data_IF_349817199988
#
_entry.id   IF_349817199988
#
_cell.length_a   1.000
_cell.length_b   1.000
_cell.length_c   1.000
_cell.angle_alpha   90.00
_cell.angle_beta   90.00
_cell.angle_gamma   90.00
#
_symmetry.space_group_name_H-M   'P 1'
#
loop_
_entity.id
_entity.type
_entity.pdbx_description
1 polymer ?
#
# COMPACT_ATOMS: atom_id res chain seq x y z
N UNK A 1 -29.05 -22.25 -62.54
CA UNK A 1 -28.83 -20.73 -62.39
C UNK A 1 -29.07 -20.61 -60.51
N UNK A 2 -28.33 -21.05 -60.11
CA UNK A 2 -28.72 -20.93 -58.33
C UNK A 2 -27.50 -19.85 -58.00
N UNK A 3 -28.10 -18.38 -57.52
CA UNK A 3 -27.24 -17.29 -57.15
C UNK A 3 -27.12 -17.77 -55.41
N UNK A 4 -26.24 -17.25 -54.84
CA UNK A 4 -25.79 -17.89 -53.80
C UNK A 4 -25.98 -16.44 -52.68
N UNK A 5 -26.51 -16.86 -51.59
CA UNK A 5 -26.77 -15.80 -50.21
C UNK A 5 -25.92 -14.90 -50.50
N UNK A 6 -26.69 -13.65 -49.87
CA UNK A 6 -25.56 -12.77 -49.27
C UNK A 6 -25.20 -13.26 -47.96
N UNK A 7 -24.67 -13.73 -47.69
CA UNK A 7 -23.95 -13.65 -45.85
C UNK A 7 -23.63 -12.63 -45.44
N UNK A 8 -24.95 -11.74 -44.60
CA UNK A 8 -24.74 -10.68 -43.71
C UNK A 8 -23.32 -10.29 -42.47
N UNK A 9 -22.35 -10.12 -43.34
CA UNK A 9 -21.50 -10.00 -42.23
C UNK A 9 -21.86 -9.09 -41.18
N UNK A 10 -21.73 -9.10 -39.82
CA UNK A 10 -21.75 -8.48 -38.98
C UNK A 10 -20.90 -7.66 -38.23
N UNK A 11 -20.63 -6.40 -38.29
CA UNK A 11 -19.41 -5.67 -38.08
C UNK A 11 -19.14 -6.26 -36.62
N UNK A 12 -17.83 -6.53 -36.76
CA UNK A 12 -16.99 -6.79 -35.37
C UNK A 12 -16.52 -5.61 -34.46
N UNK A 13 -17.61 -4.81 -34.34
CA UNK A 13 -17.60 -3.79 -33.41
C UNK A 13 -18.29 -3.74 -32.00
N UNK A 14 -17.44 -3.78 -31.17
CA UNK A 14 -17.59 -3.99 -29.88
C UNK A 14 -17.60 -5.27 -28.71
N UNK A 15 -15.72 -5.34 -29.46
CA UNK A 15 -14.72 -5.43 -28.04
C UNK A 15 -14.12 -4.30 -27.45
N UNK A 16 -14.68 -2.83 -27.54
CA UNK A 16 -14.06 -2.10 -26.45
C UNK A 16 -14.10 -2.87 -25.33
N UNK A 17 -12.69 -3.01 -24.61
CA UNK A 17 -12.43 -3.35 -23.01
C UNK A 17 -13.20 -1.90 -22.51
N UNK A 18 -14.03 -2.71 -21.77
CA UNK A 18 -14.43 -1.71 -20.67
C UNK A 18 -13.25 -1.73 -20.01
N UNK A 19 -12.75 -0.61 -19.81
CA UNK A 19 -11.26 -1.02 -18.78
C UNK A 19 -12.74 -1.04 -17.29
N UNK A 20 -11.93 -1.99 -16.34
CA UNK A 20 -12.68 -2.30 -15.09
C UNK A 20 -13.14 -0.58 -14.87
N UNK A 21 -14.19 -0.54 -14.15
CA UNK A 21 -15.10 0.30 -13.50
C UNK A 21 -13.91 0.45 -12.40
N UNK A 22 -13.19 1.75 -11.93
CA UNK A 22 -12.48 1.29 -11.20
C UNK A 22 -13.55 1.66 -9.71
N UNK A 23 -13.22 1.48 -8.81
CA UNK A 23 -14.15 0.76 -7.69
C UNK A 23 -14.13 2.46 -7.07
N UNK A 24 -15.29 3.72 -6.82
CA UNK A 24 -15.43 4.44 -6.04
C UNK A 24 -14.90 5.22 -4.98
N UNK A 25 -14.55 4.40 -3.95
CA UNK A 25 -14.02 4.47 -2.92
C UNK A 25 -11.88 4.74 -3.29
N UNK A 26 -11.45 3.80 -4.18
CA UNK A 26 -10.15 4.22 -4.48
C UNK A 26 -10.59 5.49 -5.21
N UNK A 27 -10.99 6.67 -5.53
CA UNK A 27 -10.87 7.80 -6.21
C UNK A 27 -11.54 8.35 -5.25
N UNK A 28 -10.53 10.18 -5.33
CA UNK A 28 -10.01 11.20 -4.23
C UNK A 28 -9.97 10.76 -2.71
N UNK A 29 -8.68 9.65 -2.85
CA UNK A 29 -8.05 9.62 -2.17
C UNK A 29 -6.73 9.39 -1.91
N UNK A 30 -5.95 9.59 -0.86
CA UNK A 30 -4.88 10.18 -0.64
C UNK A 30 -3.60 8.50 -1.00
N UNK A 31 -3.08 8.66 -1.33
CA UNK A 31 -2.07 7.25 -1.28
C UNK A 31 -0.11 7.78 -0.67
N UNK A 32 -0.11 6.88 0.35
CA UNK A 32 1.20 7.26 1.00
C UNK A 32 2.24 5.55 0.90
N UNK A 33 2.96 6.00 0.66
CA UNK A 33 4.05 4.16 0.29
C UNK A 33 5.16 4.73 1.86
N UNK A 34 5.14 3.82 2.27
CA UNK A 34 6.03 4.15 3.21
C UNK A 34 7.12 2.56 3.15
N UNK A 35 8.06 2.44 2.91
CA UNK A 35 9.21 1.43 2.45
C UNK A 35 10.03 1.44 3.38
N UNK A 36 10.11 0.30 4.09
CA UNK A 36 10.95 -0.19 4.54
C UNK A 36 12.57 -0.01 4.24
N UNK A 37 13.64 0.26 5.02
CA UNK A 37 15.09 0.05 4.26
C UNK A 37 15.67 -0.20 5.54
N UNK A 38 15.26 -1.33 6.53
CA UNK A 38 16.17 -1.85 7.81
C UNK A 38 16.91 -3.28 7.09
N UNK A 39 18.10 -3.57 7.88
CA UNK A 39 19.41 -4.35 7.59
C UNK A 39 18.64 -5.89 6.88
N UNK A 40 17.59 -6.32 7.65
CA UNK A 40 16.96 -7.27 7.21
C UNK A 40 16.68 -7.59 5.74
N UNK A 41 16.31 -5.72 4.38
CA UNK A 41 15.79 -6.18 3.99
C UNK A 41 16.97 -6.32 2.67
N UNK A 42 18.36 -6.66 3.28
CA UNK A 42 19.04 -7.03 2.49
C UNK A 42 19.35 -8.49 2.37
N UNK A 43 18.79 -9.24 2.89
CA UNK A 43 19.16 -10.53 2.94
C UNK A 43 18.17 -11.32 1.07
N UNK A 44 19.35 -11.97 1.19
CA UNK A 44 19.43 -12.64 -0.49
C UNK A 44 18.69 -13.99 -0.22
N UNK A 45 16.89 -14.26 0.24
CA UNK A 45 16.54 -15.35 0.11
C UNK A 45 14.72 -15.71 -0.73
N UNK A 46 15.45 -14.76 -1.84
CA UNK A 46 13.85 -14.92 -2.89
C UNK A 46 14.62 -15.40 -4.11
N UNK A 47 13.66 -16.09 -4.53
CA UNK A 47 14.25 -16.49 -6.18
C UNK A 47 14.69 -15.95 -6.65
N UNK A 48 15.64 -16.46 -7.77
CA UNK A 48 16.76 -16.30 -8.40
C UNK A 48 18.10 -15.21 -7.41
N UNK A 49 18.42 -15.73 -5.85
CA UNK A 49 19.06 -15.23 -5.25
C UNK A 49 19.01 -13.25 -5.37
N UNK A 50 17.63 -12.96 -5.73
CA UNK A 50 17.31 -11.55 -4.77
C UNK A 50 16.92 -11.29 -3.77
N UNK A 51 17.73 -10.18 -3.44
CA UNK A 51 17.36 -9.24 -1.99
C UNK A 51 15.72 -9.17 -1.45
N UNK A 52 15.46 -8.77 -0.36
CA UNK A 52 14.00 -8.39 -0.46
C UNK A 52 13.64 -6.97 -0.35
N UNK A 53 14.55 -6.45 -0.57
CA UNK A 53 15.35 -4.89 -0.93
C UNK A 53 14.45 -4.87 -2.12
N UNK A 54 15.10 -5.64 -3.63
CA UNK A 54 14.89 -6.04 -5.03
C UNK A 54 13.68 -6.23 -5.31
N UNK A 55 12.73 -7.22 -4.13
CA UNK A 55 11.86 -7.83 -4.50
C UNK A 55 10.64 -6.95 -4.31
N UNK A 56 11.09 -6.16 -3.03
CA UNK A 56 10.12 -4.94 -2.36
C UNK A 56 10.17 -3.63 -3.71
N UNK A 57 11.57 -3.52 -4.21
CA UNK A 57 11.29 -2.21 -5.32
C UNK A 57 10.55 -2.29 -6.23
N UNK A 58 10.44 -4.36 -7.19
CA UNK A 58 9.58 -4.28 -8.42
C UNK A 58 8.06 -4.13 -7.96
N UNK A 59 7.46 -4.58 -6.74
CA UNK A 59 5.96 -3.83 -6.28
C UNK A 59 5.98 -2.38 -5.87
N UNK A 60 7.10 -2.33 -5.45
CA UNK A 60 6.26 -0.57 -4.60
C UNK A 60 6.40 0.29 -5.89
N UNK A 61 7.03 0.04 -6.96
CA UNK A 61 6.98 0.45 -8.16
C UNK A 61 5.83 0.21 -8.96
N UNK A 62 5.37 -0.90 -9.10
CA UNK A 62 4.36 -1.45 -9.63
C UNK A 62 2.60 -0.42 -8.79
N UNK A 63 2.85 -0.45 -7.54
CA UNK A 63 2.01 0.02 -6.52
C UNK A 63 1.96 1.53 -7.00
N UNK A 64 3.33 2.05 -6.74
CA UNK A 64 3.49 3.39 -7.14
C UNK A 64 2.55 4.30 -8.52
N UNK A 65 2.55 3.12 -9.81
CA UNK A 65 2.11 3.35 -11.19
C UNK A 65 0.95 3.54 -10.93
N UNK A 66 0.18 2.48 -10.11
CA UNK A 66 -1.28 2.03 -9.86
C UNK A 66 -1.71 3.55 -9.04
N UNK A 67 -1.31 3.77 -8.34
CA UNK A 67 -1.70 5.12 -7.37
C UNK A 67 -1.83 6.30 -8.14
N UNK A 68 -0.32 6.42 -9.36
CA UNK A 68 -0.13 7.68 -9.95
C UNK A 68 -1.44 7.76 -10.94
N UNK A 69 -1.92 6.60 -11.37
CA UNK A 69 -3.53 6.67 -12.38
C UNK A 69 -4.69 7.12 -11.21
N UNK A 70 -4.61 6.92 -10.42
CA UNK A 70 -5.90 7.09 -9.35
C UNK A 70 -6.14 8.35 -8.95
N UNK A 71 -4.66 8.95 -8.36
CA UNK A 71 -4.37 9.76 -7.60
C UNK A 71 -3.47 10.89 -8.35
N UNK A 72 -3.67 11.55 -9.44
CA UNK A 72 -2.58 12.67 -10.24
C UNK A 72 -1.76 13.66 -9.59
N UNK A 73 -2.25 14.05 -8.64
CA UNK A 73 -1.37 15.27 -8.10
C UNK A 73 -0.14 14.41 -7.17
N UNK A 74 -0.07 12.97 -7.43
CA UNK A 74 1.25 12.26 -6.71
C UNK A 74 1.14 12.18 -5.48
N UNK A 75 1.93 10.63 -5.01
CA UNK A 75 1.90 9.91 -3.83
C UNK A 75 2.63 10.62 -2.89
N UNK A 76 2.48 10.60 -1.48
CA UNK A 76 3.46 10.72 -0.59
C UNK A 76 4.47 9.47 -0.43
N UNK A 77 5.96 9.54 -0.22
CA UNK A 77 6.76 8.69 -0.22
C UNK A 77 7.45 8.44 0.83
N UNK A 78 7.47 7.69 2.14
CA UNK A 78 8.58 7.56 3.48
C UNK A 78 9.49 6.32 3.35
N UNK A 79 10.61 6.72 3.49
CA UNK A 79 11.87 5.67 3.33
C UNK A 79 12.30 5.89 4.84
N UNK A 80 11.79 4.41 5.35
CA UNK A 80 12.20 4.24 6.89
C UNK A 80 13.18 3.24 7.18
N UNK A 81 14.08 3.54 8.22
CA UNK A 81 14.63 2.71 9.33
C UNK A 81 14.55 2.81 10.98
N UNK A 82 16.21 3.13 11.29
CA UNK A 82 15.62 3.68 12.43
C UNK A 82 15.40 5.11 12.81
N UNK A 83 15.11 5.58 11.55
CA UNK A 83 14.96 7.07 10.99
C UNK A 83 13.86 7.41 9.70
N UNK A 84 12.96 8.22 9.55
CA UNK A 84 12.96 8.54 8.34
C UNK A 84 12.79 9.50 7.59
N UNK A 85 12.55 9.55 6.26
CA UNK A 85 12.63 10.50 4.99
C UNK A 85 11.40 10.41 4.59
N UNK A 86 10.21 11.59 4.42
CA UNK A 86 9.33 11.79 3.54
C UNK A 86 9.78 12.78 2.48
N UNK A 87 9.28 12.18 0.78
CA UNK A 87 8.89 12.76 -0.28
C UNK A 87 7.41 13.02 -0.09
N UNK A 88 7.39 14.28 -0.62
CA UNK A 88 5.92 14.59 -1.56
C UNK A 88 5.97 14.61 -2.77
N UNK A 89 4.59 14.80 -3.34
CA UNK A 89 4.10 14.44 -5.04
C UNK A 89 4.92 14.02 -5.72
N UNK A 90 5.46 12.19 -5.41
CA UNK A 90 6.06 11.68 -5.79
C UNK A 90 5.94 10.87 -7.03
N UNK A 91 6.09 10.84 -8.02
CA UNK A 91 5.81 9.85 -9.55
C UNK A 91 6.12 8.76 -8.81
N UNK A 92 6.30 7.61 -9.92
CA UNK A 92 6.60 6.42 -9.91
C UNK A 92 8.28 6.42 -10.74
N UNK A 93 8.36 6.97 -11.26
CA UNK A 93 10.04 7.38 -11.98
C UNK A 93 10.75 8.00 -10.73
N UNK A 94 10.55 8.33 -9.88
CA UNK A 94 11.04 9.57 -8.35
C UNK A 94 11.29 7.81 -7.12
N UNK A 95 10.40 7.34 -7.33
CA UNK A 95 10.26 6.07 -6.66
C UNK A 95 11.18 5.22 -6.84
N UNK A 96 11.69 4.78 -8.25
CA UNK A 96 12.82 3.97 -8.74
C UNK A 96 14.38 4.74 -8.27
N UNK A 97 14.15 6.28 -8.66
CA UNK A 97 15.45 6.94 -7.94
C UNK A 97 15.34 6.49 -6.55
N UNK A 98 14.71 6.59 -5.57
CA UNK A 98 14.89 6.80 -4.54
C UNK A 98 15.27 5.02 -4.13
N UNK A 99 14.86 3.70 -4.58
CA UNK A 99 15.54 2.77 -4.40
C UNK A 99 17.16 2.96 -4.92
N UNK A 100 17.17 3.42 -5.96
CA UNK A 100 18.82 3.53 -6.41
C UNK A 100 19.47 4.13 -5.72
N UNK A 101 19.20 5.50 -5.09
CA UNK A 101 20.01 5.93 -3.92
C UNK A 101 19.97 5.73 -2.65
N UNK A 102 19.22 4.43 -2.59
CA UNK A 102 19.24 4.07 -0.92
C UNK A 102 19.86 1.94 -1.16
N UNK A 103 20.29 1.94 0.09
CA UNK A 103 20.93 0.66 0.38
C UNK A 103 20.20 0.22 1.97
N UNK A 104 19.93 -0.76 2.38
CA UNK A 104 19.19 -1.24 3.47
C UNK A 104 20.06 -1.31 4.44
N UNK A 105 19.70 -0.52 5.91
CA UNK A 105 20.57 -0.21 6.84
C UNK A 105 19.43 0.17 8.13
N UNK A 106 20.00 0.24 9.35
CA UNK A 106 19.53 -0.06 10.56
C UNK A 106 18.43 -0.71 11.54
N UNK A 107 17.48 -0.29 11.71
CA UNK A 107 16.12 -1.00 12.70
C UNK A 107 15.39 -0.29 12.01
N UNK A 108 14.10 -1.35 12.33
CA UNK A 108 12.57 -1.07 11.73
C UNK A 108 12.05 -0.24 12.76
N UNK A 109 11.78 0.85 12.62
CA UNK A 109 10.68 1.72 13.48
C UNK A 109 9.63 2.66 12.63
N UNK A 110 9.15 1.32 12.43
CA UNK A 110 7.57 1.47 12.15
C UNK A 110 6.87 2.56 12.62
N UNK A 111 6.81 2.64 14.38
CA UNK A 111 5.59 3.49 14.73
C UNK A 111 6.04 5.35 14.58
N UNK A 112 6.98 5.63 14.58
CA UNK A 112 7.53 6.41 14.51
C UNK A 112 7.34 6.83 12.88
N UNK A 113 7.24 6.67 11.93
CA UNK A 113 7.04 6.36 10.55
C UNK A 113 5.51 6.93 10.43
N UNK A 114 4.56 5.41 10.95
CA UNK A 114 3.55 5.80 11.00
C UNK A 114 2.86 7.01 11.54
N UNK A 115 3.44 7.24 12.58
CA UNK A 115 2.48 8.44 13.59
C UNK A 115 3.11 9.62 12.27
N UNK A 116 4.10 9.76 11.79
CA UNK A 116 4.35 10.60 11.03
C UNK A 116 3.13 11.24 10.17
N UNK A 117 2.77 10.21 9.21
CA UNK A 117 1.93 10.13 7.85
C UNK A 117 0.49 10.06 8.71
N UNK A 118 -0.20 9.40 9.84
CA UNK A 118 -1.09 9.60 10.46
C UNK A 118 -1.22 10.56 10.87
N UNK A 119 -0.31 11.69 11.39
CA UNK A 119 -0.53 13.19 12.01
C UNK A 119 -0.60 14.33 10.70
N UNK A 120 0.20 13.91 9.80
CA UNK A 120 0.15 14.65 8.66
C UNK A 120 -1.61 14.54 7.96
N UNK A 121 -2.20 13.44 7.98
CA UNK A 121 -2.91 13.17 7.21
C UNK A 121 -4.30 13.63 8.57
N UNK A 122 -4.38 13.33 9.70
CA UNK A 122 -5.10 14.42 10.85
C UNK A 122 -5.10 16.22 10.90
N UNK A 123 -3.73 16.65 9.91
CA UNK A 123 -3.42 18.17 9.69
C UNK A 123 -4.25 18.37 8.79
N UNK A 124 -4.12 17.92 7.58
CA UNK A 124 -5.18 17.95 6.34
C UNK A 124 -6.42 17.84 6.61
N UNK A 125 -7.10 16.68 7.14
CA UNK A 125 -8.43 16.84 7.49
C UNK A 125 -8.82 18.00 8.47
N UNK A 126 -8.21 18.36 9.43
CA UNK A 126 -8.59 19.57 10.15
C UNK A 126 -8.82 20.87 9.54
N UNK A 127 -7.45 20.64 8.34
CA UNK A 127 -7.48 22.33 7.69
C UNK A 127 -8.73 22.04 6.35
N UNK A 128 -9.16 20.45 5.86
CA UNK A 128 -10.20 20.54 4.83
C UNK A 128 -9.41 20.40 3.70
N UNK A 129 -8.52 19.83 3.48
CA UNK A 129 -7.53 19.85 2.60
C UNK A 129 -7.23 18.65 2.18
N UNK A 130 -7.17 17.42 2.74
CA UNK A 130 -7.79 15.78 2.87
C UNK A 130 -8.64 15.40 2.14
N UNK A 131 -8.28 14.42 1.16
CA UNK A 131 -9.28 14.19 0.05
C UNK A 131 -10.59 13.34 0.70
N UNK A 132 -11.43 13.46 0.04
CA UNK A 132 -12.93 12.98 0.60
C UNK A 132 -13.11 11.60 0.94
N UNK A 133 -12.54 10.79 0.13
CA UNK A 133 -12.34 9.26 0.51
C UNK A 133 -11.42 9.25 1.81
N UNK A 134 -10.51 9.79 2.02
CA UNK A 134 -9.66 9.51 3.12
C UNK A 134 -7.97 9.26 1.92
N UNK A 135 -7.95 8.47 3.43
CA UNK A 135 -5.59 8.05 2.88
C UNK A 135 -5.50 6.31 3.16
N UNK A 136 -4.89 5.78 2.23
CA UNK A 136 -4.19 4.59 1.96
C UNK A 136 -3.07 4.85 2.91
N UNK A 137 -2.59 4.02 3.72
CA UNK A 137 -0.90 3.75 3.43
C UNK A 137 -0.77 2.59 3.64
N UNK A 138 0.32 2.30 2.70
CA UNK A 138 0.95 1.17 2.02
C UNK A 138 2.38 0.87 2.54
N UNK A 139 2.35 -0.26 3.50
CA UNK A 139 3.86 -0.19 4.18
C UNK A 139 4.26 -1.61 3.54
N UNK A 140 5.75 -1.40 3.31
CA UNK A 140 6.18 -2.73 2.55
C UNK A 140 7.70 -2.58 3.60
N UNK A 141 7.11 -3.49 4.49
CA UNK A 141 8.27 -4.60 5.21
C UNK A 141 8.52 -5.64 5.55
N UNK A 142 9.82 -6.19 5.89
CA UNK A 142 9.96 -7.96 5.98
C UNK A 142 10.05 -8.15 7.13
N UNK A 143 9.81 -7.30 8.31
CA UNK A 143 9.89 -7.72 9.59
C UNK A 143 9.49 -7.24 10.56
N UNK A 144 9.71 -7.79 12.03
CA UNK A 144 8.99 -7.06 13.19
C UNK A 144 9.21 -5.46 13.49
N UNK A 145 8.43 -4.35 13.98
CA UNK A 145 9.09 -3.52 14.18
C UNK A 145 9.81 -3.39 15.86
N UNK A 146 10.63 -2.71 15.89
CA UNK A 146 11.52 -2.34 17.21
C UNK A 146 10.52 -2.28 18.28
N UNK A 147 9.66 -1.51 17.98
CA UNK A 147 8.62 -1.45 19.15
C UNK A 147 7.17 -2.00 19.14
N UNK A 148 6.53 -2.79 19.47
CA UNK A 148 5.08 -3.57 19.20
C UNK A 148 4.05 -2.83 19.96
N UNK A 149 4.60 -2.38 20.89
CA UNK A 149 3.47 -1.93 21.59
C UNK A 149 2.77 -0.17 21.35
N UNK A 150 4.14 0.23 20.70
CA UNK A 150 4.43 1.73 20.05
C UNK A 150 3.17 1.87 18.60
N UNK A 151 3.65 1.07 18.14
CA UNK A 151 2.99 0.72 16.49
C UNK A 151 1.26 -0.03 17.56
N UNK A 152 0.78 -0.51 17.61
CA UNK A 152 -0.11 -0.60 17.95
C UNK A 152 -0.99 0.61 18.65
N UNK A 153 -0.52 1.27 19.47
CA UNK A 153 -1.08 2.85 20.44
C UNK A 153 -1.45 3.63 19.13
N UNK A 154 -0.23 3.61 18.42
CA UNK A 154 -0.17 4.40 16.57
C UNK A 154 -1.84 4.38 16.06
N UNK A 155 -1.70 2.99 15.73
CA UNK A 155 -2.93 3.01 15.28
C UNK A 155 -4.45 2.94 16.14
N UNK A 156 -4.41 2.60 16.99
CA UNK A 156 -5.79 2.47 18.02
C UNK A 156 -6.05 4.28 18.05
N UNK A 157 -4.63 4.87 18.49
CA UNK A 157 -5.30 6.01 18.28
C UNK A 157 -5.73 6.96 16.81
N UNK A 158 -5.19 6.27 15.97
CA UNK A 158 -5.63 6.80 14.60
C UNK A 158 -7.57 6.62 14.32
N UNK A 159 -7.50 4.95 14.63
CA UNK A 159 -8.91 4.65 14.56
C UNK A 159 -10.25 5.47 15.57
N UNK A 160 -9.53 6.02 16.60
CA UNK A 160 -10.63 6.87 17.33
C UNK A 160 -10.76 8.23 16.55
N UNK A 161 -10.34 8.68 16.13
CA UNK A 161 -10.16 10.13 15.31
C UNK A 161 -11.10 10.10 14.01
N UNK A 162 -10.94 9.11 13.58
CA UNK A 162 -12.18 8.90 12.01
C UNK A 162 -13.33 9.06 12.29
N UNK A 163 -14.21 9.44 11.34
CA UNK A 163 -15.44 9.25 11.26
C UNK A 163 -15.95 7.57 11.01
N UNK A 164 -15.45 7.30 9.77
CA UNK A 164 -15.85 6.22 9.59
C UNK A 164 -14.66 5.23 9.13
N UNK A 165 -14.85 3.69 8.75
CA UNK A 165 -13.86 2.77 8.73
C UNK A 165 -12.85 3.14 7.68
N UNK A 166 -13.58 3.21 6.55
CA UNK A 166 -13.24 3.68 5.22
C UNK A 166 -12.08 4.68 4.76
N UNK A 167 -12.09 5.70 5.98
CA UNK A 167 -11.50 6.96 6.41
C UNK A 167 -9.87 6.96 6.19
N UNK A 168 -9.99 5.85 6.59
CA UNK A 168 -8.12 5.65 7.07
C UNK A 168 -8.13 3.64 6.35
N UNK A 169 -7.10 3.68 5.80
CA UNK A 169 -6.70 2.03 5.03
C UNK A 169 -5.06 2.14 5.62
N UNK A 170 -4.55 0.91 5.96
CA UNK A 170 -3.26 0.89 6.62
C UNK A 170 -3.18 -0.49 5.87
N UNK A 171 -2.40 -1.27 4.53
CA UNK A 171 -1.58 -2.69 4.55
C UNK A 171 -0.72 -2.66 4.85
N UNK A 172 -0.39 -3.71 5.20
CA UNK A 172 1.00 -4.24 5.66
C UNK A 172 1.54 -5.16 4.57
N UNK A 173 2.21 -4.64 3.71
CA UNK A 173 2.51 -5.82 2.34
C UNK A 173 3.97 -6.60 3.23
N UNK A 174 3.89 -7.93 3.59
CA UNK A 174 5.01 -8.40 4.01
C UNK A 174 5.83 -9.01 2.84
N UNK A 175 7.35 -8.90 3.29
CA UNK A 175 8.36 -9.29 2.01
C UNK A 175 9.23 -10.22 2.91
N UNK A 176 8.76 -11.64 2.36
CA UNK A 176 9.63 -12.83 2.90
C UNK A 176 8.63 -13.57 3.69
N UNK A 177 9.47 -14.45 4.48
CA UNK A 177 8.80 -15.44 5.38
C UNK A 177 9.17 -15.45 7.01
N UNK A 178 9.55 -14.32 7.49
CA UNK A 178 10.18 -14.38 8.76
C UNK A 178 8.59 -14.80 9.57
N UNK A 179 8.46 -15.33 10.39
CA UNK A 179 7.58 -16.18 11.42
C UNK A 179 7.37 -15.04 12.60
N UNK A 180 8.14 -14.86 13.13
CA UNK A 180 7.85 -13.84 13.98
C UNK A 180 7.08 -12.46 13.12
N UNK A 181 7.55 -11.96 12.21
CA UNK A 181 7.08 -10.63 11.49
C UNK A 181 5.34 -11.05 10.72
N UNK A 182 5.08 -12.44 10.70
CA UNK A 182 3.46 -12.96 9.73
C UNK A 182 2.72 -12.98 11.33
N UNK A 183 3.03 -13.13 12.45
CA UNK A 183 2.75 -13.70 13.69
C UNK A 183 2.06 -11.70 14.46
N UNK A 184 3.09 -11.21 14.17
CA UNK A 184 2.51 -9.71 14.42
C UNK A 184 1.96 -8.43 13.52
N UNK A 185 2.54 -8.98 12.49
CA UNK A 185 1.47 -8.20 11.56
C UNK A 185 -0.21 -8.70 11.37
N UNK A 186 -0.53 -10.25 11.45
CA UNK A 186 -1.64 -10.24 11.27
C UNK A 186 -2.18 -10.65 12.82
N UNK A 187 -1.63 -10.41 14.24
CA UNK A 187 -2.04 -9.92 15.42
C UNK A 187 -2.59 -8.30 15.11
N UNK A 188 -1.89 -7.31 14.58
CA UNK A 188 -2.40 -5.89 13.63
C UNK A 188 -3.52 -6.23 13.23
N UNK A 189 -3.61 -7.05 12.62
CA UNK A 189 -5.21 -7.25 11.21
C UNK A 189 -6.49 -7.72 12.11
N UNK A 190 -5.93 -8.95 12.65
CA UNK A 190 -7.01 -9.33 13.33
C UNK A 190 -7.57 -9.22 14.67
N UNK A 191 -6.70 -8.37 15.52
CA UNK A 191 -7.02 -8.39 17.24
C UNK A 191 -6.94 -6.78 17.31
N UNK A 192 -6.53 -5.83 16.57
CA UNK A 192 -6.49 -4.38 17.10
C UNK A 192 -8.22 -4.12 17.50
N UNK A 193 -9.33 -4.38 17.15
CA UNK A 193 -10.70 -3.76 17.89
C UNK A 193 -10.41 -4.38 19.32
N UNK A 194 -9.82 -5.73 19.58
CA UNK A 194 -10.22 -6.06 21.00
C UNK A 194 -8.78 -5.71 21.80
N UNK A 195 -8.04 -4.67 21.13
CA UNK A 195 -7.32 -4.00 21.42
C UNK A 195 -7.77 -2.51 21.87
N UNK A 196 -8.80 -2.54 21.65
CA UNK A 196 -9.45 -0.77 21.15
C UNK A 196 -9.58 -0.10 20.54
N UNK A 197 -9.36 -0.53 19.06
CA UNK A 197 -9.58 0.43 17.80
C UNK A 197 -11.40 0.56 17.67
N UNK A 198 -11.75 1.55 17.66
CA UNK A 198 -12.75 1.52 17.27
C UNK A 198 -13.10 1.14 15.75
N UNK A 199 -12.68 1.05 15.35
CA UNK A 199 -12.44 0.09 13.76
C UNK A 199 -11.84 -0.94 13.00
N UNK A 200 -11.48 -1.74 12.19
CA UNK A 200 -10.82 -2.10 11.30
C UNK A 200 -10.33 -1.37 10.37
N UNK A 201 -9.03 -1.09 10.56
CA UNK A 201 -8.21 0.02 9.52
C UNK A 201 -7.05 -0.74 9.03
N UNK A 202 -6.70 -2.12 9.66
CA UNK A 202 -5.43 -2.42 9.19
C UNK A 202 -5.60 -4.08 8.27
N UNK A 203 -4.83 -4.07 7.40
CA UNK A 203 -4.92 -5.40 6.13
C UNK A 203 -3.99 -5.52 6.47
N UNK A 204 -3.80 -7.16 6.09
CA UNK A 204 -1.99 -7.92 6.05
C UNK A 204 -2.16 -8.36 4.72
N UNK A 205 -1.10 -8.36 3.96
CA UNK A 205 -0.74 -9.28 2.62
C UNK A 205 0.54 -9.66 2.53
N UNK A 206 0.86 -10.72 1.90
CA UNK A 206 2.22 -10.97 1.18
C UNK A 206 2.61 -10.26 -0.11
N UNK A 207 3.57 -9.97 -0.32
CA UNK A 207 4.15 -10.01 -1.69
C UNK A 207 3.88 -10.99 -2.84
N UNK A 208 3.75 -12.02 -2.13
CA UNK A 208 3.51 -13.66 -3.17
C UNK A 208 2.12 -13.33 -3.59
N UNK A 209 1.16 -12.81 -2.19
CA UNK A 209 -0.69 -13.13 -2.72
C UNK A 209 -1.12 -12.13 -3.71
N UNK A 210 -0.05 -11.28 -3.47
CA UNK A 210 0.00 -10.09 -4.65
C UNK A 210 0.01 -10.53 -6.03
N UNK A 211 0.90 -11.33 -6.89
CA UNK A 211 1.22 -12.07 -7.57
C UNK A 211 -0.27 -12.37 -8.18
N UNK A 212 -1.08 -13.05 -7.33
CA UNK A 212 -2.29 -13.59 -8.07
C UNK A 212 -3.46 -12.77 -7.77
N UNK A 213 -3.46 -10.76 -8.35
CA UNK A 213 -4.15 -9.94 -7.88
C UNK A 213 -4.18 -9.26 -8.55
N UNK A 214 -5.11 -8.29 -9.00
CA UNK A 214 -5.19 -6.73 -9.81
C UNK A 214 -4.53 -6.38 -9.25
N UNK A 215 -3.64 -4.93 -8.96
CA UNK A 215 -3.47 -3.70 -7.97
C UNK A 215 -4.71 -3.25 -7.03
N UNK A 216 -5.78 -3.34 -8.31
CA UNK A 216 -7.00 -2.25 -7.90
C UNK A 216 -7.43 -3.24 -6.49
N UNK A 217 -7.28 -4.45 -7.03
CA UNK A 217 -7.96 -5.59 -5.94
C UNK A 217 -7.33 -5.33 -4.66
N UNK A 218 -6.23 -5.43 -4.85
CA UNK A 218 -4.72 -5.05 -3.30
C UNK A 218 -5.34 -3.68 -2.45
N UNK A 219 -5.47 -2.66 -3.67
CA UNK A 219 -5.68 -1.67 -2.63
C UNK A 219 -7.16 -1.87 -2.27
N UNK A 220 -7.93 -1.81 -3.04
CA UNK A 220 -9.35 -2.20 -2.58
C UNK A 220 -9.73 -3.21 -0.99
N UNK A 221 -8.95 -4.43 -1.19
CA UNK A 221 -8.86 -5.20 -0.07
C UNK A 221 -8.71 -3.90 1.08
N UNK A 222 -7.06 -3.48 1.05
CA UNK A 222 -6.65 -2.64 2.17
C UNK A 222 -8.17 -1.59 2.48
N UNK A 223 -8.93 -1.16 1.74
CA UNK A 223 -9.81 -0.38 2.34
C UNK A 223 -11.39 -1.03 3.08
N UNK A 224 -11.59 -2.22 2.56
CA UNK A 224 -12.74 -2.97 2.84
C UNK A 224 -12.83 -4.28 3.30
N UNK A 225 -11.69 -4.64 4.19
CA UNK A 225 -11.63 -6.04 4.84
C UNK A 225 -12.21 -5.89 5.93
#
# INVERSE_FOLDING_TARGET
MITPDAETQKPLETFMSLDPVLDPVLENRDYTLMIDKSSSMATADKPGGKTRWELAQESTIALAQKCEEIDPDGITVYLFSGRFRRYDNVTSDKVTRIYAENEPMGRTDLASVLKDGLDNYFQRKAAQSAQSNGETFLIITDGEPTDHKAVIRVIIEASQKIDRDEELAISLIQVGHDKKATVFLRALDDQLQQAGAKFDIVDTITIEDMEGMSLSDVLLKAITD
#
